data_IF_144031073685
#
_entry.id   IF_144031073685
#
_cell.length_a   1.000
_cell.length_b   1.000
_cell.length_c   1.000
_cell.angle_alpha   90.00
_cell.angle_beta   90.00
_cell.angle_gamma   90.00
#
_symmetry.space_group_name_H-M   'P 1'
#
loop_
_entity.id
_entity.type
_entity.pdbx_description
1 polymer ?
#
# COMPACT_ATOMS: atom_id res chain seq x y z
N UNK A 1 -21.59 -22.68 28.02
CA UNK A 1 -21.03 -21.58 26.98
C UNK A 1 -20.31 -21.92 26.09
N UNK A 2 -20.68 -21.61 25.41
CA UNK A 2 -20.00 -22.10 23.67
C UNK A 2 -19.11 -21.12 23.66
N UNK A 3 -17.39 -21.38 23.53
CA UNK A 3 -16.85 -20.37 23.07
C UNK A 3 -16.93 -19.70 21.65
N UNK A 4 -17.11 -18.56 21.38
CA UNK A 4 -17.33 -17.96 20.24
C UNK A 4 -15.59 -18.40 19.95
N UNK A 5 -15.54 -18.75 18.53
CA UNK A 5 -13.68 -18.75 18.15
C UNK A 5 -14.16 -17.50 17.65
N UNK A 6 -13.87 -16.07 17.72
CA UNK A 6 -13.28 -15.18 16.76
C UNK A 6 -11.97 -15.57 15.63
N UNK A 7 -13.08 -15.99 14.41
CA UNK A 7 -11.91 -16.09 13.26
C UNK A 7 -11.63 -14.59 13.01
N UNK A 8 -10.36 -14.43 13.81
CA UNK A 8 -9.69 -12.64 13.10
C UNK A 8 -9.42 -13.38 11.36
N UNK A 9 -9.94 -12.68 10.35
CA UNK A 9 -9.93 -12.89 8.60
C UNK A 9 -8.32 -12.38 9.00
N UNK A 10 -7.31 -13.16 8.56
CA UNK A 10 -6.13 -12.54 8.66
C UNK A 10 -6.20 -11.19 8.09
N UNK A 11 -5.43 -10.11 7.84
CA UNK A 11 -5.50 -9.14 6.84
C UNK A 11 -4.88 -9.23 5.68
N UNK A 12 -5.29 -8.75 4.60
CA UNK A 12 -5.08 -9.05 3.49
C UNK A 12 -4.87 -7.38 2.55
N UNK A 13 -4.34 -7.42 1.42
CA UNK A 13 -4.02 -5.86 0.87
C UNK A 13 -5.06 -6.07 -0.03
N UNK A 14 -6.34 -5.23 0.27
CA UNK A 14 -7.21 -4.96 -0.48
C UNK A 14 -7.24 -4.20 -1.73
N UNK A 15 -6.17 -3.01 -1.98
CA UNK A 15 -6.15 -2.26 -3.07
C UNK A 15 -4.58 -1.74 -2.71
N UNK A 16 -4.20 -1.24 -3.99
CA UNK A 16 -2.98 -0.05 -3.86
C UNK A 16 -2.59 0.50 -5.40
N UNK A 17 -2.20 1.49 -5.39
CA UNK A 17 -1.28 2.25 -6.41
C UNK A 17 0.33 2.51 -6.52
N UNK A 18 1.22 2.21 -7.71
CA UNK A 18 2.55 2.25 -7.77
C UNK A 18 3.21 3.88 -7.22
N UNK A 19 4.15 3.30 -6.78
CA UNK A 19 4.60 4.70 -5.98
C UNK A 19 6.14 4.85 -6.28
N UNK A 20 6.02 6.45 -6.90
CA UNK A 20 7.66 6.98 -7.23
C UNK A 20 8.38 7.95 -6.07
N UNK A 21 9.23 7.85 -5.84
CA UNK A 21 10.47 8.68 -5.25
C UNK A 21 10.56 10.10 -6.24
N UNK A 22 10.12 10.84 -5.64
CA UNK A 22 10.41 12.19 -6.27
C UNK A 22 11.82 12.60 -5.87
N UNK A 23 12.67 12.85 -7.18
CA UNK A 23 14.27 13.22 -6.26
C UNK A 23 14.04 14.86 -6.02
N UNK A 24 15.03 15.19 -4.99
CA UNK A 24 14.99 16.55 -4.30
C UNK A 24 14.69 17.51 -5.56
N UNK A 25 15.69 17.39 -6.18
CA UNK A 25 15.63 18.43 -7.58
C UNK A 25 14.37 18.70 -7.85
N UNK A 26 13.63 18.03 -8.48
CA UNK A 26 12.20 18.03 -8.45
C UNK A 26 10.91 18.16 -7.42
N UNK A 27 11.01 18.64 -6.05
CA UNK A 27 10.76 18.80 -4.90
C UNK A 27 8.76 19.82 -5.08
N UNK A 28 9.07 20.56 -6.30
CA UNK A 28 8.76 21.89 -6.46
C UNK A 28 7.92 21.46 -7.73
N UNK A 29 7.87 20.57 -8.13
CA UNK A 29 7.54 20.36 -9.49
C UNK A 29 6.11 19.78 -9.15
N UNK A 30 5.47 20.11 -10.57
CA UNK A 30 3.73 19.15 -10.12
C UNK A 30 4.06 18.28 -10.57
N UNK A 31 2.93 16.81 -10.04
CA UNK A 31 3.35 15.66 -9.90
C UNK A 31 1.54 15.54 -10.17
N UNK A 32 1.43 14.28 -10.97
CA UNK A 32 -0.41 13.62 -11.08
C UNK A 32 -0.37 13.46 -9.89
N UNK A 33 0.34 12.73 -9.35
CA UNK A 33 -0.36 11.89 -7.91
C UNK A 33 -0.53 12.35 -6.74
N UNK A 34 -0.45 11.81 -5.37
CA UNK A 34 -0.68 12.17 -4.02
C UNK A 34 0.63 12.03 -3.21
N UNK A 35 1.39 13.63 -3.27
CA UNK A 35 2.68 13.08 -2.58
C UNK A 35 2.19 13.23 -1.15
N UNK A 36 3.39 12.34 -0.27
CA UNK A 36 3.43 12.13 0.64
C UNK A 36 4.98 12.41 1.51
N UNK A 37 5.06 13.03 2.42
CA UNK A 37 6.49 13.24 3.18
C UNK A 37 6.68 12.62 4.01
N UNK A 38 7.90 11.49 3.91
CA UNK A 38 8.37 10.64 5.13
C UNK A 38 9.69 11.89 5.85
N UNK A 39 9.00 12.58 6.72
CA UNK A 39 10.14 14.09 7.11
C UNK A 39 11.40 13.59 8.66
N UNK A 40 11.25 12.22 8.29
CA UNK A 40 12.34 11.16 9.30
C UNK A 40 13.76 10.94 8.81
N UNK A 41 13.16 10.83 7.17
CA UNK A 41 14.35 10.15 6.36
C UNK A 41 14.11 11.27 5.13
N UNK A 42 13.85 12.50 4.80
CA UNK A 42 13.16 13.03 3.38
C UNK A 42 13.06 12.87 2.52
N UNK A 43 12.36 11.66 2.28
CA UNK A 43 12.15 10.93 1.10
C UNK A 43 10.42 11.98 0.71
N UNK A 44 10.14 11.92 -0.53
CA UNK A 44 8.54 12.41 -1.11
C UNK A 44 8.18 11.26 -1.97
N UNK A 45 7.03 10.82 -1.36
CA UNK A 45 6.49 9.90 -2.16
C UNK A 45 5.59 10.40 -2.95
N UNK A 46 5.30 10.72 -4.32
CA UNK A 46 4.39 10.38 -5.44
C UNK A 46 3.79 8.80 -5.50
N UNK A 47 2.69 9.11 -4.66
CA UNK A 47 1.13 7.98 -5.07
C UNK A 47 0.89 8.14 -6.47
N UNK A 48 0.89 7.08 -7.05
CA UNK A 48 0.36 7.43 -8.47
C UNK A 48 -0.64 6.73 -8.76
N UNK A 49 -1.78 7.49 -8.38
CA UNK A 49 -3.27 7.11 -7.70
C UNK A 49 -4.49 6.64 -9.49
N UNK A 50 -3.22 7.18 -10.23
CA UNK A 50 -3.94 6.85 -11.59
C UNK A 50 -3.43 6.06 -12.82
N UNK A 51 -2.47 5.01 -11.65
CA UNK A 51 -1.68 3.69 -12.32
C UNK A 51 -1.72 2.79 -10.65
N UNK A 52 -3.45 2.58 -11.06
CA UNK A 52 -3.54 2.15 -9.81
C UNK A 52 -3.18 0.09 -10.06
N UNK A 53 -2.88 -0.57 -8.67
CA UNK A 53 -2.38 -1.90 -9.19
C UNK A 53 -3.44 -3.03 -9.29
N UNK A 54 -3.85 -3.96 -10.48
CA UNK A 54 -4.63 -4.44 -10.68
C UNK A 54 -4.97 -5.70 -10.06
N UNK A 55 -5.97 -6.33 -10.14
CA UNK A 55 -5.44 -7.75 -9.87
C UNK A 55 -4.86 -8.99 -9.63
N UNK A 56 -3.87 -9.27 -10.55
CA UNK A 56 -2.41 -9.75 -10.40
C UNK A 56 -1.64 -9.39 -9.69
N UNK A 57 -1.35 -8.02 -9.74
CA UNK A 57 -0.65 -7.30 -8.68
C UNK A 57 -1.11 -7.73 -7.66
N UNK A 58 -2.65 -7.57 -7.08
CA UNK A 58 -2.95 -7.51 -5.73
C UNK A 58 -2.60 -9.05 -4.97
N UNK A 59 -3.00 -10.06 -5.88
CA UNK A 59 -2.73 -11.01 -5.88
C UNK A 59 -1.49 -11.91 -5.48
N UNK A 60 -0.66 -11.27 -5.90
CA UNK A 60 1.00 -11.24 -5.81
C UNK A 60 1.31 -10.68 -4.65
N UNK A 61 1.11 -9.02 -4.34
CA UNK A 61 0.95 -8.66 -3.33
C UNK A 61 0.51 -9.12 -2.19
N UNK A 62 -0.42 -10.05 -1.74
CA UNK A 62 -1.28 -10.71 -0.87
C UNK A 62 -0.09 -11.99 -0.67
N UNK A 63 0.47 -12.51 -1.53
CA UNK A 63 1.40 -14.07 -1.38
C UNK A 63 2.74 -13.51 -0.87
N UNK A 64 2.93 -12.07 -0.98
CA UNK A 64 4.22 -11.97 -0.17
C UNK A 64 3.78 -11.25 0.92
N UNK A 65 2.26 -10.59 1.27
CA UNK A 65 2.00 -10.06 2.42
C UNK A 65 2.28 -11.45 3.44
N UNK A 66 1.42 -12.27 3.52
CA UNK A 66 1.33 -13.66 4.07
C UNK A 66 2.56 -14.40 4.36
N UNK A 67 3.26 -14.33 3.39
CA UNK A 67 4.83 -15.43 3.32
C UNK A 67 6.10 -13.86 4.03
N UNK A 68 5.25 -13.38 4.13
CA UNK A 68 6.63 -12.10 5.18
C UNK A 68 7.51 -11.57 4.30
N UNK A 69 7.10 -11.63 2.88
CA UNK A 69 8.50 -11.08 1.97
C UNK A 69 8.07 -9.74 1.48
N UNK A 70 7.18 -9.33 2.18
CA UNK A 70 7.23 -7.70 2.21
C UNK A 70 8.18 -7.09 2.52
N UNK A 71 8.58 -5.97 1.92
CA UNK A 71 9.56 -4.74 3.10
C UNK A 71 8.41 -3.82 3.28
N UNK A 72 8.17 -3.54 4.67
CA UNK A 72 7.26 -2.33 4.96
C UNK A 72 8.43 -1.01 5.44
N UNK A 73 8.19 0.08 4.37
CA UNK A 73 8.96 1.62 4.33
C UNK A 73 8.14 2.51 5.07
N UNK A 74 6.80 2.44 4.83
CA UNK A 74 6.43 2.95 6.23
C UNK A 74 4.96 2.91 6.30
N UNK A 75 3.91 3.17 7.32
CA UNK A 75 2.53 3.19 8.03
C UNK A 75 2.09 4.80 7.51
N UNK A 76 1.60 4.84 6.81
CA UNK A 76 0.69 5.98 6.59
C UNK A 76 -0.19 6.17 7.87
N UNK A 77 -0.18 7.47 8.39
CA UNK A 77 -1.37 8.04 8.99
C UNK A 77 -2.68 7.66 8.21
N UNK A 78 -3.99 8.17 9.04
CA UNK A 78 -5.10 8.04 8.38
C UNK A 78 -5.24 9.39 6.97
N UNK A 79 -5.76 9.53 6.55
CA UNK A 79 -5.99 10.81 5.34
C UNK A 79 -7.01 10.81 4.84
N UNK A 80 -7.20 11.98 4.48
CA UNK A 80 -8.49 12.97 3.71
C UNK A 80 -8.80 11.98 2.63
N UNK A 81 -7.34 12.41 1.72
CA UNK A 81 -7.38 12.24 0.42
C UNK A 81 -7.28 11.02 -0.44
N UNK A 82 -6.82 9.33 0.36
CA UNK A 82 -6.88 8.54 0.35
C UNK A 82 -6.58 7.52 1.53
N UNK A 83 -7.19 5.95 0.88
CA UNK A 83 -7.47 5.30 2.02
C UNK A 83 -6.15 3.76 2.27
N UNK A 84 -5.24 4.83 1.52
CA UNK A 84 -3.96 4.04 1.81
C UNK A 84 -3.41 3.59 3.12
N UNK A 85 -2.93 2.65 4.00
CA UNK A 85 -2.49 2.67 4.86
C UNK A 85 -0.56 2.58 5.23
N UNK A 86 -0.26 1.75 3.66
CA UNK A 86 1.44 1.67 4.43
C UNK A 86 1.73 1.73 3.07
N UNK A 87 3.15 2.32 3.16
CA UNK A 87 4.60 2.44 1.78
C UNK A 87 5.13 0.81 1.65
N UNK A 88 4.55 -0.26 0.74
CA UNK A 88 5.58 -1.18 0.64
C UNK A 88 6.99 -1.12 -0.26
N UNK A 89 7.10 -2.12 0.10
CA UNK A 89 8.06 -2.69 -1.03
C UNK A 89 8.23 -4.19 -1.34
N UNK A 90 8.15 -4.90 -3.13
CA UNK A 90 7.68 -5.76 -3.04
C UNK A 90 8.97 -6.42 -3.15
N UNK A 91 9.26 -7.74 -3.47
CA UNK A 91 10.70 -8.88 -3.62
C UNK A 91 11.37 -8.50 -5.16
N UNK A 92 10.26 -7.83 -6.29
CA UNK A 92 10.77 -7.23 -7.28
C UNK A 92 11.26 -6.06 -7.28
N UNK A 93 11.45 -5.38 -6.22
CA UNK A 93 11.74 -4.21 -5.54
C UNK A 93 10.85 -2.90 -6.22
N UNK A 94 9.63 -2.80 -6.72
CA UNK A 94 8.62 -2.04 -6.95
C UNK A 94 7.95 -1.87 -5.46
N UNK A 95 7.78 -0.26 -5.73
CA UNK A 95 7.33 0.19 -4.50
C UNK A 95 5.44 0.35 -4.72
N UNK A 96 4.57 0.33 -3.44
CA UNK A 96 3.51 0.04 -3.66
C UNK A 96 2.72 0.85 -2.13
N UNK A 97 2.07 1.67 -2.53
CA UNK A 97 1.03 2.32 -1.43
C UNK A 97 -0.49 1.52 -1.34
N UNK A 98 -0.94 0.92 -0.11
CA UNK A 98 -1.49 -0.23 -0.21
C UNK A 98 -2.59 -0.01 0.99
N UNK A 99 -3.87 -0.51 0.77
CA UNK A 99 -4.76 -0.61 1.91
C UNK A 99 -4.23 -1.99 2.69
N UNK A 100 -3.57 -2.08 3.73
CA UNK A 100 -3.84 -3.76 4.66
C UNK A 100 -4.79 -3.34 5.43
N UNK A 101 -6.22 -4.12 5.57
CA UNK A 101 -7.08 -4.46 6.45
C UNK A 101 -8.08 -5.59 6.36
N UNK A 102 -8.66 -6.06 7.60
CA UNK A 102 -9.73 -7.21 7.79
C UNK A 102 -10.22 -7.57 6.45
N UNK A 103 -10.09 -8.87 6.04
CA UNK A 103 -11.36 -9.38 5.53
C UNK A 103 -10.75 -9.85 3.64
N UNK A 104 -12.07 -10.23 3.14
CA UNK A 104 -10.86 -10.84 1.98
C UNK A 104 -11.29 -9.68 0.60
N UNK A 105 -9.76 -9.75 0.45
CA UNK A 105 -9.63 -8.84 -0.68
C UNK A 105 -9.93 -9.41 -2.29
N UNK A 106 -10.59 -10.16 -2.33
CA UNK A 106 -11.42 -10.44 -3.80
C UNK A 106 -12.33 -9.55 -3.61
N UNK A 107 -13.07 -8.99 -2.93
CA UNK A 107 -14.36 -8.38 -2.60
C UNK A 107 -14.34 -7.38 -3.56
N UNK A 108 -13.27 -6.31 -3.90
CA UNK A 108 -12.99 -5.49 -4.37
C UNK A 108 -12.91 -5.80 -6.35
N UNK A 109 -12.58 -6.91 -6.68
CA UNK A 109 -12.52 -7.13 -8.26
C UNK A 109 -13.74 -8.48 -8.73
N UNK A 110 -15.00 -8.47 -7.70
CA UNK A 110 -15.84 -9.58 -8.06
C UNK A 110 -17.18 -8.65 -8.64
#
# INVERSE_FOLDING_TARGET
MKKEVIFLQPKSIHCGCYVSIIPELYINEPVDGIVITNKALNIHYNLETETLCDRSDIAQLNIEYQNGSLEILETLEVNALHDYTHIIKDTYGFMHAVQIKDGDWTSNFL
#
